data_IF_430982787905
#
_entry.id   IF_430982787905
#
_cell.length_a   1.000
_cell.length_b   1.000
_cell.length_c   1.000
_cell.angle_alpha   90.00
_cell.angle_beta   90.00
_cell.angle_gamma   90.00
#
_symmetry.space_group_name_H-M   'P 1'
#
loop_
_entity.id
_entity.type
_entity.pdbx_description
1 polymer ?
#
# COMPACT_ATOMS: atom_id res chain seq x y z
N UNK A 1 -21.58 -0.11 -23.41
CA UNK A 1 -20.95 -1.06 -22.02
C UNK A 1 -21.53 -0.26 -20.38
N UNK A 2 -22.22 0.34 -20.37
CA UNK A 2 -23.19 0.06 -19.42
C UNK A 2 -22.65 1.40 -18.05
N UNK A 3 -22.01 1.80 -18.24
CA UNK A 3 -20.78 2.86 -17.04
C UNK A 3 -21.71 4.27 -16.92
N UNK A 4 -22.51 4.38 -15.17
CA UNK A 4 -22.98 4.67 -14.95
C UNK A 4 -22.45 5.99 -13.85
N UNK A 5 -21.29 5.82 -13.72
CA UNK A 5 -20.55 6.73 -13.03
C UNK A 5 -18.92 6.79 -13.43
N UNK A 6 -18.20 8.12 -13.58
CA UNK A 6 -16.96 8.06 -13.43
C UNK A 6 -16.55 9.10 -13.03
N UNK A 7 -14.93 8.90 -12.52
CA UNK A 7 -14.50 9.69 -12.16
C UNK A 7 -13.29 10.69 -12.82
N UNK A 8 -13.37 12.12 -12.44
CA UNK A 8 -11.99 12.35 -13.07
C UNK A 8 -11.37 13.38 -12.46
N UNK A 9 -10.08 12.54 -12.43
CA UNK A 9 -8.92 13.08 -11.60
C UNK A 9 -7.82 13.85 -12.95
N UNK A 10 -7.14 14.96 -12.41
CA UNK A 10 -6.02 15.47 -12.59
C UNK A 10 -5.11 14.63 -13.38
N UNK A 11 -4.12 14.52 -13.93
CA UNK A 11 -3.43 14.11 -14.48
C UNK A 11 -1.93 14.16 -13.70
N UNK A 12 -1.16 13.49 -12.90
CA UNK A 12 -0.06 13.74 -12.05
C UNK A 12 1.30 13.35 -12.80
N UNK A 13 1.83 14.29 -13.35
CA UNK A 13 2.87 13.57 -14.06
C UNK A 13 4.19 12.87 -13.22
N UNK A 14 5.20 11.99 -13.31
CA UNK A 14 5.85 11.15 -12.19
C UNK A 14 6.01 9.90 -12.64
N UNK A 15 6.83 9.42 -11.62
CA UNK A 15 7.15 8.10 -11.42
C UNK A 15 5.93 7.04 -10.92
N UNK A 16 5.46 5.89 -11.47
CA UNK A 16 4.25 5.01 -10.83
C UNK A 16 5.33 4.09 -9.86
N UNK A 17 4.69 4.56 -8.36
CA UNK A 17 5.78 3.63 -7.40
C UNK A 17 4.46 2.20 -6.94
N UNK A 18 4.50 1.53 -6.43
CA UNK A 18 3.99 0.50 -5.65
C UNK A 18 4.83 0.40 -5.00
N UNK A 19 3.58 -0.11 -3.34
CA UNK A 19 3.79 -0.82 -2.43
C UNK A 19 3.19 -1.82 -1.75
N UNK A 20 3.34 -2.37 -0.93
CA UNK A 20 2.70 -3.43 0.16
C UNK A 20 3.80 -3.26 1.48
N UNK A 21 2.23 -3.37 2.87
CA UNK A 21 2.63 -3.38 3.82
C UNK A 21 1.40 -4.62 4.41
N UNK A 22 1.93 -4.81 6.17
CA UNK A 22 1.07 -5.64 6.82
C UNK A 22 1.09 -4.52 8.26
N UNK A 23 -0.10 -4.10 8.39
CA UNK A 23 0.09 -3.43 9.67
C UNK A 23 0.66 -3.98 11.04
N UNK A 24 1.60 -2.86 11.90
CA UNK A 24 1.73 -4.01 13.19
C UNK A 24 2.96 -4.90 12.79
N UNK A 25 3.42 -5.19 11.64
CA UNK A 25 4.92 -5.23 11.37
C UNK A 25 6.00 -4.56 10.82
N UNK A 26 6.96 -4.78 10.46
CA UNK A 26 8.04 -4.60 9.90
C UNK A 26 8.22 -4.83 8.44
N UNK A 27 7.30 -5.09 8.01
CA UNK A 27 6.88 -5.43 6.18
C UNK A 27 6.47 -3.81 6.04
N UNK A 28 7.47 -3.48 4.94
CA UNK A 28 6.79 -2.52 3.98
C UNK A 28 8.08 -2.62 2.92
N UNK A 29 7.02 -3.26 1.48
CA UNK A 29 7.74 -3.53 0.77
C UNK A 29 7.35 -1.84 -0.45
N UNK A 30 8.80 -1.63 -1.17
CA UNK A 30 8.14 -0.59 -2.72
C UNK A 30 9.14 -1.12 -4.14
N UNK A 31 8.12 -0.41 -5.20
CA UNK A 31 9.25 -1.01 -6.21
C UNK A 31 8.54 0.20 -7.35
N UNK A 32 9.78 0.54 -8.30
CA UNK A 32 8.92 1.41 -9.28
C UNK A 32 8.06 0.14 -10.30
N UNK A 33 7.15 0.75 -10.75
CA UNK A 33 6.53 0.72 -11.74
C UNK A 33 7.01 0.60 -13.27
N UNK A 34 6.70 2.20 -13.93
CA UNK A 34 7.17 2.58 -14.49
C UNK A 34 8.96 2.54 -14.62
N UNK A 35 9.06 3.28 -13.28
CA UNK A 35 10.71 3.66 -13.46
C UNK A 35 10.88 4.31 -14.49
N UNK A 36 10.62 5.52 -15.24
CA UNK A 36 11.05 6.13 -16.17
C UNK A 36 12.37 6.96 -15.95
N UNK A 37 11.91 7.73 -14.62
CA UNK A 37 12.98 8.68 -13.76
C UNK A 37 13.86 8.49 -13.15
N UNK A 38 13.25 7.27 -12.52
CA UNK A 38 14.00 6.63 -11.03
C UNK A 38 13.87 8.00 -9.58
N UNK A 39 13.06 9.03 -9.74
CA UNK A 39 13.22 10.04 -9.03
C UNK A 39 13.40 9.72 -7.62
N UNK A 40 14.33 10.25 -6.52
CA UNK A 40 14.28 10.11 -5.85
C UNK A 40 12.80 10.43 -4.83
N UNK A 41 12.45 10.20 -3.75
CA UNK A 41 11.25 10.65 -3.34
C UNK A 41 11.76 10.19 -1.32
N UNK A 42 11.17 10.83 -0.05
CA UNK A 42 11.40 10.16 1.17
C UNK A 42 10.69 8.96 1.18
N UNK A 43 11.28 7.79 1.15
CA UNK A 43 10.25 6.66 1.67
C UNK A 43 9.90 6.48 2.96
N UNK A 44 10.16 7.62 4.02
CA UNK A 44 9.52 7.45 5.41
C UNK A 44 8.30 8.19 5.01
N UNK A 45 7.94 8.85 4.30
CA UNK A 45 6.95 9.94 4.08
C UNK A 45 6.03 8.89 3.29
N UNK A 46 6.24 7.90 2.46
CA UNK A 46 5.74 7.29 1.40
C UNK A 46 5.03 6.26 2.60
N UNK A 47 5.93 5.24 3.45
CA UNK A 47 4.90 4.78 4.58
C UNK A 47 4.27 5.04 5.32
N UNK A 48 4.31 6.35 5.53
CA UNK A 48 3.41 7.27 6.57
C UNK A 48 2.18 7.85 5.92
N UNK A 49 2.35 7.60 4.47
CA UNK A 49 1.10 8.53 3.41
C UNK A 49 0.22 6.80 3.41
N UNK A 50 0.60 5.84 3.34
CA UNK A 50 0.28 4.44 3.24
C UNK A 50 -0.18 4.07 4.48
N UNK A 51 0.44 4.19 5.59
CA UNK A 51 -0.53 3.91 6.96
C UNK A 51 -1.21 4.40 7.31
N UNK A 52 -1.44 5.79 7.08
CA UNK A 52 -2.71 7.13 7.20
C UNK A 52 -3.88 6.24 6.76
N UNK A 53 -3.01 6.09 5.06
CA UNK A 53 -4.70 5.80 4.19
C UNK A 53 -5.29 4.47 4.53
N UNK A 54 -4.33 3.57 4.85
CA UNK A 54 -5.12 2.36 5.71
C UNK A 54 -5.15 2.25 6.73
N UNK A 55 -4.68 2.69 7.92
CA UNK A 55 -5.42 3.46 8.86
C UNK A 55 -7.36 3.63 8.68
N UNK A 56 -7.30 5.20 7.99
CA UNK A 56 -8.96 5.92 7.66
C UNK A 56 -9.73 4.59 7.05
N UNK A 57 -9.23 3.32 6.43
CA UNK A 57 -10.09 2.64 5.61
C UNK A 57 -10.07 0.92 6.32
N UNK A 58 -9.02 0.91 7.80
CA UNK A 58 -9.37 -0.17 8.72
C UNK A 58 -8.13 -1.26 8.39
N UNK A 59 -7.46 -1.34 7.14
CA UNK A 59 -6.91 -2.25 6.78
C UNK A 59 -5.61 -2.86 7.82
N UNK A 60 -5.77 -3.94 7.54
CA UNK A 60 -4.47 -4.52 7.92
C UNK A 60 -3.51 -5.04 7.09
N UNK A 61 -4.00 -5.40 5.62
CA UNK A 61 -2.89 -5.84 4.67
C UNK A 61 -3.86 -5.48 3.63
N UNK A 62 -2.31 -4.46 3.36
CA UNK A 62 -2.77 -3.35 2.00
C UNK A 62 -1.53 -2.97 1.32
N UNK A 63 -1.86 -2.41 0.41
CA UNK A 63 -1.05 -1.82 -0.91
C UNK A 63 -1.53 -1.07 -1.87
N UNK A 64 -0.97 -0.48 -2.88
CA UNK A 64 -1.23 0.35 -3.50
C UNK A 64 -0.10 1.06 -4.32
N UNK A 65 -0.20 2.11 -5.23
CA UNK A 65 0.11 2.87 -6.29
C UNK A 65 0.10 4.43 -5.78
N UNK A 66 1.47 4.74 -6.18
CA UNK A 66 1.71 6.41 -5.52
C UNK A 66 2.28 6.65 -6.82
N UNK A 67 2.07 8.13 -7.02
CA UNK A 67 3.16 9.30 -8.12
C UNK A 67 4.21 9.94 -7.96
N UNK A 68 5.06 9.88 -8.18
CA UNK A 68 6.16 10.90 -7.68
C UNK A 68 6.77 11.85 -8.77
N UNK A 69 6.39 12.68 -8.08
CA UNK A 69 6.64 14.00 -9.31
C UNK A 69 8.13 14.23 -9.20
N UNK A 70 8.78 14.84 -10.46
CA UNK A 70 9.94 15.35 -10.76
C UNK A 70 10.82 16.46 -9.57
N UNK A 71 10.03 16.75 -8.19
CA UNK A 71 10.37 16.97 -7.33
C UNK A 71 10.03 16.00 -6.01
N UNK A 72 10.12 15.18 -6.07
CA UNK A 72 9.75 13.75 -5.07
C UNK A 72 8.48 13.80 -4.22
N UNK A 73 7.61 14.98 -4.70
CA UNK A 73 6.23 15.18 -4.61
C UNK A 73 5.89 13.82 -4.48
N UNK A 74 5.11 13.02 -3.17
CA UNK A 74 4.36 11.60 -3.31
C UNK A 74 2.99 12.09 -3.14
N UNK A 75 2.11 11.22 -4.35
CA UNK A 75 0.10 11.08 -4.26
C UNK A 75 0.08 9.83 -4.28
N UNK A 76 -0.65 9.57 -3.13
CA UNK A 76 -1.15 8.18 -3.10
C UNK A 76 -2.43 8.34 -4.13
N UNK A 77 -2.70 7.41 -5.20
CA UNK A 77 -3.61 7.26 -6.06
C UNK A 77 -4.56 6.02 -6.12
N UNK A 78 -3.98 5.01 -5.59
CA UNK A 78 -4.70 3.87 -5.03
C UNK A 78 -4.39 3.13 -3.98
N UNK A 79 -5.54 2.63 -3.18
CA UNK A 79 -5.38 1.44 -1.64
C UNK A 79 -6.49 0.50 -2.09
N UNK A 80 -5.26 -0.82 -2.01
CA UNK A 80 -5.59 -1.92 -2.00
C UNK A 80 -6.43 -3.00 -0.58
N UNK A 81 -6.97 -3.20 -0.63
CA UNK A 81 -7.31 -4.00 0.45
C UNK A 81 -6.68 -5.77 -0.04
N UNK A 82 -6.14 -6.41 0.23
CA UNK A 82 -5.19 -7.68 -0.58
C UNK A 82 -4.74 -7.52 -1.91
N UNK A 83 -3.57 -6.65 -1.85
CA UNK A 83 -3.12 -7.07 -3.07
C UNK A 83 -2.23 -7.78 -3.25
N UNK A 84 -1.54 -8.02 -4.33
CA UNK A 84 -1.39 -9.41 -5.07
C UNK A 84 0.02 -9.68 -4.26
N UNK A 85 1.21 -8.85 -3.55
CA UNK A 85 2.33 -9.39 -3.09
C UNK A 85 3.67 -9.82 -4.22
N UNK A 86 2.75 -9.37 -5.65
CA UNK A 86 3.78 -10.42 -6.51
C UNK A 86 5.13 -11.07 -6.52
N UNK A 87 5.64 -9.16 -6.27
CA UNK A 87 7.29 -9.83 -6.04
C UNK A 87 7.47 -10.05 -4.35
N UNK A 88 7.15 -10.43 -3.70
CA UNK A 88 7.29 -10.53 -1.81
C UNK A 88 6.19 -11.85 -1.86
N UNK A 89 5.75 -12.66 -2.49
CA UNK A 89 4.57 -13.29 -2.25
C UNK A 89 4.85 -14.64 -0.97
N UNK A 90 6.08 -15.06 -1.34
CA UNK A 90 6.24 -15.86 -0.14
C UNK A 90 7.04 -15.57 1.33
N UNK A 91 7.56 -14.14 0.92
CA UNK A 91 7.75 -13.39 2.10
C UNK A 91 6.55 -13.20 3.02
N UNK A 92 5.63 -12.33 2.49
CA UNK A 92 4.49 -11.51 2.69
C UNK A 92 3.66 -12.78 3.63
N UNK A 93 3.61 -14.05 2.69
CA UNK A 93 2.50 -14.74 3.19
C UNK A 93 2.34 -15.49 4.43
N UNK A 94 3.62 -15.63 4.74
CA UNK A 94 4.49 -16.21 6.53
C UNK A 94 3.97 -14.59 6.95
N UNK A 95 4.27 -13.61 6.55
CA UNK A 95 3.91 -12.22 7.31
C UNK A 95 2.33 -12.69 7.80
N UNK A 96 1.97 -12.19 6.64
CA UNK A 96 0.15 -12.62 6.45
C UNK A 96 -0.32 -13.69 7.26
N UNK A 97 -0.05 -14.84 7.06
CA UNK A 97 -0.19 -16.20 8.05
C UNK A 97 0.13 -15.79 9.47
N UNK A 98 0.87 -15.16 9.85
CA UNK A 98 1.55 -14.93 11.21
C UNK A 98 0.35 -13.95 12.22
N UNK A 99 -0.06 -13.07 11.32
CA UNK A 99 -0.73 -11.64 11.55
C UNK A 99 -2.49 -11.81 12.01
N UNK A 100 -2.77 -13.00 11.08
CA UNK A 100 -4.14 -13.40 10.34
C UNK A 100 -4.14 -14.34 12.09
N UNK A 101 -3.24 -14.84 12.52
CA UNK A 101 -3.34 -15.90 13.44
C UNK A 101 -3.32 -15.80 14.89
N UNK A 102 -2.55 -14.46 14.94
CA UNK A 102 -2.43 -13.93 15.74
C UNK A 102 -3.84 -13.04 16.10
N UNK A 103 -4.60 -12.10 15.30
CA UNK A 103 -5.82 -11.65 15.68
C UNK A 103 -6.48 -12.13 15.72
N UNK A 104 -6.70 -13.82 15.39
CA UNK A 104 -7.73 -14.96 15.68
C UNK A 104 -7.98 -14.98 17.19
N UNK A 105 -6.28 -15.23 17.94
CA UNK A 105 -6.10 -15.61 18.79
C UNK A 105 -6.51 -14.42 19.90
N UNK A 106 -6.27 -13.53 19.83
CA UNK A 106 -6.61 -11.99 20.45
C UNK A 106 -8.30 -12.19 20.34
N UNK A 107 -8.84 -12.38 19.49
CA UNK A 107 -10.39 -12.71 19.58
C UNK A 107 -11.09 -13.27 20.20
N UNK A 108 -10.78 -14.47 20.20
CA UNK A 108 -10.98 -16.12 21.12
C UNK A 108 -10.76 -15.67 22.59
N UNK A 109 -9.69 -14.60 22.78
CA UNK A 109 -9.14 -14.07 24.19
C UNK A 109 -10.14 -13.04 24.95
N UNK A 110 -11.01 -12.82 23.74
CA UNK A 110 -11.55 -11.25 24.42
C UNK A 110 -10.58 -10.13 24.53
N UNK A 111 -9.69 -10.31 24.41
CA UNK A 111 -8.82 -8.94 23.98
C UNK A 111 -8.92 -8.24 22.94
N UNK A 112 -9.82 -7.59 22.98
CA UNK A 112 -10.29 -6.61 21.82
C UNK A 112 -9.44 -5.22 22.20
#
# INVERSE_FOLDING_TARGET
RGIEYAILQKHLDGDTIKFYCVRGTSFFYWYYLNGINHTKFDLDKLKKYADVSAEKLELTIYGGDAIVSAEGKISIIDINDWPSFALKRNEASKIIAGTIIQMANKFYKGII
#
